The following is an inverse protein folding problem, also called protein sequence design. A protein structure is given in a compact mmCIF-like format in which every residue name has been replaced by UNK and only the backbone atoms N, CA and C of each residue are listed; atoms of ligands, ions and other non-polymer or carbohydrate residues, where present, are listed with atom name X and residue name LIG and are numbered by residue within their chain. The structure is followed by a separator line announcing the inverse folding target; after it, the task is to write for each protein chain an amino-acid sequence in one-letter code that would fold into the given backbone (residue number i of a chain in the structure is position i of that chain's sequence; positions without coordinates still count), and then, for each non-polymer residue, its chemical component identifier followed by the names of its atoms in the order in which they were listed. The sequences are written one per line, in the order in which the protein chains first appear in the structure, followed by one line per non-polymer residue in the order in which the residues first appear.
data_IF_466132159813
#
_entry.id   IF_466132159813
#
_cell.length_a   1.000
_cell.length_b   1.000
_cell.length_c   1.000
_cell.angle_alpha   90.00
_cell.angle_beta   90.00
_cell.angle_gamma   90.00
#
_symmetry.space_group_name_H-M   'P 1'
#
loop_
_entity.id
_entity.type
_entity.pdbx_description
1 polymer ?
#
# COMPACT_ATOMS: atom_id res chain seq x y z
N UNK A 1 -54.10 33.68 22.15
CA UNK A 1 -52.99 32.32 22.30
C UNK A 1 -52.48 31.76 20.98
N UNK A 2 -52.37 32.83 19.66
CA UNK A 2 -51.86 32.56 18.74
C UNK A 2 -50.32 32.73 18.48
N UNK A 3 -50.10 34.14 19.38
CA UNK A 3 -48.89 34.96 19.28
C UNK A 3 -47.72 33.89 19.99
N UNK A 4 -47.96 33.32 20.92
CA UNK A 4 -46.96 32.69 21.67
C UNK A 4 -46.44 30.80 21.12
N UNK A 5 -47.29 30.78 19.96
CA UNK A 5 -46.94 29.12 19.36
C UNK A 5 -46.03 29.52 18.35
N UNK A 6 -46.02 30.60 17.82
CA UNK A 6 -44.92 31.22 16.62
C UNK A 6 -43.34 31.83 17.28
N UNK A 7 -43.25 32.10 18.52
CA UNK A 7 -41.93 32.34 19.63
C UNK A 7 -41.38 30.66 19.44
N UNK A 8 -42.26 29.54 20.02
CA UNK A 8 -41.48 28.97 20.15
C UNK A 8 -40.81 28.10 18.68
N UNK A 9 -41.59 28.24 17.71
CA UNK A 9 -40.75 27.61 16.28
C UNK A 9 -39.63 28.57 16.00
N UNK A 10 -39.35 29.47 16.17
CA UNK A 10 -38.18 30.19 16.15
C UNK A 10 -37.02 30.08 17.04
N UNK A 11 -37.27 28.98 17.88
CA UNK A 11 -36.12 28.89 18.64
C UNK A 11 -34.93 27.30 18.67
N UNK A 12 -36.12 26.28 17.89
CA UNK A 12 -35.82 25.28 16.92
C UNK A 12 -34.78 25.14 15.52
N UNK A 13 -34.71 26.37 15.20
CA UNK A 13 -33.83 26.67 14.06
C UNK A 13 -32.72 27.37 13.87
N UNK A 14 -32.05 27.47 15.38
CA UNK A 14 -30.67 27.82 16.10
C UNK A 14 -29.89 26.82 16.65
N UNK A 15 -30.18 25.78 16.55
CA UNK A 15 -29.42 24.51 16.86
C UNK A 15 -29.00 24.25 15.57
N UNK A 16 -27.98 25.21 14.77
CA UNK A 16 -26.92 24.76 14.18
C UNK A 16 -25.64 24.22 14.51
N UNK A 17 -25.45 22.62 14.69
CA UNK A 17 -24.72 22.16 15.17
C UNK A 17 -22.89 22.91 14.78
N UNK A 18 -22.60 23.20 16.07
CA UNK A 18 -21.19 23.48 16.92
C UNK A 18 -20.11 22.28 16.51
N UNK A 19 -20.97 22.23 15.04
CA UNK A 19 -19.41 21.02 14.76
C UNK A 19 -17.66 22.21 14.90
N UNK A 20 -17.46 22.19 15.95
CA UNK A 20 -16.05 22.58 16.45
C UNK A 20 -15.22 22.24 15.20
N UNK A 21 -15.20 23.47 14.66
CA UNK A 21 -14.04 23.74 13.58
C UNK A 21 -12.51 22.88 14.21
N UNK A 22 -12.18 22.08 13.43
CA UNK A 22 -10.65 21.86 13.09
C UNK A 22 -9.81 22.52 12.46
N UNK A 23 -8.87 23.36 12.60
CA UNK A 23 -8.08 23.97 11.66
C UNK A 23 -6.89 23.79 12.09
N UNK A 24 -7.13 22.85 10.28
CA UNK A 24 -5.17 21.91 9.79
C UNK A 24 -4.49 22.36 8.65
N UNK A 25 -3.43 22.37 9.36
CA UNK A 25 -2.09 22.99 8.48
C UNK A 25 -1.60 21.30 7.95
N UNK A 26 -1.34 21.87 6.93
CA UNK A 26 -0.31 20.75 5.80
C UNK A 26 1.16 20.73 5.10
N UNK A 27 1.84 19.92 6.04
CA UNK A 27 3.20 20.13 4.88
C UNK A 27 3.46 21.50 5.03
N UNK A 28 4.08 22.19 3.90
CA UNK A 28 4.71 23.59 3.70
C UNK A 28 3.63 24.45 4.68
N UNK A 29 2.61 24.51 4.48
CA UNK A 29 1.36 25.22 5.32
C UNK A 29 2.00 25.39 6.53
N UNK A 30 2.71 24.32 7.63
CA UNK A 30 2.52 24.54 8.84
C UNK A 30 4.22 25.13 9.08
N UNK A 31 3.86 26.06 10.71
CA UNK A 31 5.45 26.51 10.86
C UNK A 31 6.68 25.58 10.99
N UNK A 32 7.65 26.28 9.95
CA UNK A 32 9.23 25.77 9.56
C UNK A 32 9.70 25.66 10.88
N UNK A 33 9.63 26.04 12.23
CA UNK A 33 10.20 25.79 13.60
C UNK A 33 9.36 24.40 14.00
N UNK A 34 7.97 24.66 14.12
CA UNK A 34 7.36 23.46 14.49
C UNK A 34 7.85 21.84 13.43
N UNK A 35 7.83 22.35 11.95
CA UNK A 35 8.26 21.02 11.56
C UNK A 35 9.97 20.42 12.05
N UNK A 36 10.73 21.43 11.79
CA UNK A 36 12.21 21.20 12.62
C UNK A 36 12.38 20.33 13.98
N UNK A 37 11.09 20.85 14.77
CA UNK A 37 10.77 20.48 16.27
C UNK A 37 10.57 19.31 16.25
N UNK A 38 9.22 19.07 15.29
CA UNK A 38 8.95 17.19 14.94
C UNK A 38 9.88 16.21 14.58
N UNK A 39 10.80 17.11 13.45
CA UNK A 39 11.40 16.17 12.71
C UNK A 39 12.85 15.84 13.77
N UNK A 40 13.15 16.32 14.66
CA UNK A 40 14.16 15.91 15.76
C UNK A 40 13.30 15.26 16.43
N UNK A 41 12.80 15.11 16.27
CA UNK A 41 11.44 13.89 17.49
C UNK A 41 11.37 12.66 16.65
N UNK A 42 10.77 12.98 15.30
CA UNK A 42 10.86 11.38 14.25
C UNK A 42 12.69 10.91 14.05
N UNK A 43 13.68 12.06 14.18
CA UNK A 43 14.70 11.35 13.86
C UNK A 43 15.52 10.29 15.30
N UNK A 44 14.95 11.32 16.61
CA UNK A 44 14.97 10.30 17.70
C UNK A 44 14.12 9.28 18.07
N UNK A 45 12.96 9.29 17.58
CA UNK A 45 12.39 7.92 17.52
C UNK A 45 12.97 7.30 16.62
N UNK A 46 13.31 7.32 15.35
CA UNK A 46 14.05 6.59 14.49
C UNK A 46 15.45 5.35 15.51
N UNK A 47 16.59 6.59 15.60
CA UNK A 47 17.58 5.86 16.17
C UNK A 47 16.93 5.54 17.50
N UNK A 48 16.20 5.16 18.36
CA UNK A 48 15.77 5.03 19.58
C UNK A 48 15.11 3.62 18.99
N UNK A 49 14.21 3.54 17.88
CA UNK A 49 13.89 1.92 17.48
C UNK A 49 14.87 1.08 16.84
N UNK A 50 15.63 1.83 16.28
CA UNK A 50 17.03 1.22 15.48
C UNK A 50 18.11 0.62 16.93
N UNK A 51 18.79 1.04 17.89
CA UNK A 51 18.94 0.98 18.77
C UNK A 51 18.45 0.12 19.85
N UNK A 52 17.61 -0.23 19.82
CA UNK A 52 16.39 -1.06 20.85
C UNK A 52 16.34 -0.04 22.33
N UNK A 53 16.75 1.23 22.35
CA UNK A 53 16.71 1.96 23.47
C UNK A 53 15.27 2.73 23.75
N UNK A 54 14.76 1.83 24.58
CA UNK A 54 13.66 1.54 25.53
C UNK A 54 13.78 2.61 26.44
N UNK A 55 14.66 3.08 26.97
CA UNK A 55 15.02 5.00 27.31
C UNK A 55 14.35 5.91 26.48
N UNK A 56 14.90 6.39 25.79
CA UNK A 56 14.96 6.77 24.54
C UNK A 56 13.56 7.17 24.06
N UNK A 57 13.46 5.85 23.78
CA UNK A 57 11.80 5.61 23.22
C UNK A 57 10.51 6.51 24.22
N UNK A 58 11.14 5.92 25.28
CA UNK A 58 9.75 6.64 26.59
C UNK A 58 9.72 7.93 27.06
N UNK A 59 11.40 8.73 27.03
CA UNK A 59 11.25 10.04 27.02
C UNK A 59 10.80 10.73 26.15
N UNK A 60 10.29 9.89 24.44
CA UNK A 60 9.65 11.40 23.71
C UNK A 60 8.04 10.78 23.61
N UNK A 61 7.51 9.81 24.65
CA UNK A 61 6.25 9.21 24.22
C UNK A 61 5.69 9.70 25.73
N UNK A 62 4.35 10.10 25.38
CA UNK A 62 3.25 10.54 26.72
C UNK A 62 3.58 9.45 28.04
N UNK A 63 2.77 9.44 28.92
CA UNK A 63 2.38 8.67 30.00
C UNK A 63 1.62 7.62 29.88
N UNK A 64 0.28 7.95 29.03
CA UNK A 64 -0.40 7.10 28.56
C UNK A 64 0.24 6.27 27.06
N UNK A 65 0.86 6.41 26.44
CA UNK A 65 1.72 6.00 25.63
C UNK A 65 2.68 4.61 25.75
N UNK A 66 3.26 5.16 27.04
CA UNK A 66 4.71 4.45 27.31
C UNK A 66 3.70 3.11 28.31
N UNK A 67 2.38 3.01 28.62
CA UNK A 67 1.86 2.25 29.82
C UNK A 67 1.21 1.10 28.62
N UNK A 68 1.31 1.43 27.26
CA UNK A 68 0.99 0.43 25.40
C UNK A 68 1.79 0.10 24.86
N UNK A 69 3.64 0.96 25.21
CA UNK A 69 4.54 0.79 24.33
C UNK A 69 4.72 -0.91 23.54
N UNK A 70 4.83 -1.87 23.96
CA UNK A 70 5.11 -3.12 23.86
C UNK A 70 3.90 -3.80 22.62
N UNK A 71 2.56 -3.18 22.82
CA UNK A 71 1.24 -3.30 22.30
C UNK A 71 1.30 -2.67 20.65
N UNK A 72 1.39 -1.32 21.02
CA UNK A 72 2.20 -0.16 19.86
C UNK A 72 3.20 -0.43 19.28
N UNK A 73 4.05 -1.13 19.52
CA UNK A 73 5.20 -1.40 18.60
C UNK A 73 5.91 -2.29 18.20
N UNK A 74 5.07 -3.46 19.27
CA UNK A 74 5.54 -4.62 18.44
C UNK A 74 5.31 -5.09 17.29
N UNK A 75 4.54 -4.75 16.09
CA UNK A 75 4.27 -5.41 14.68
C UNK A 75 5.49 -4.64 13.72
N UNK A 76 6.46 -3.71 14.42
CA UNK A 76 7.58 -2.90 13.22
C UNK A 76 8.59 -3.07 14.02
N UNK A 77 8.58 -2.64 15.57
CA UNK A 77 10.37 -2.24 15.80
C UNK A 77 10.82 -3.35 15.67
N UNK A 78 10.53 -4.49 15.55
CA UNK A 78 11.42 -5.65 15.13
C UNK A 78 12.06 -5.72 14.15
N UNK A 79 11.18 -4.99 12.56
CA UNK A 79 11.92 -4.92 11.76
C UNK A 79 13.14 -3.83 11.51
N UNK A 80 12.80 -2.74 12.63
CA UNK A 80 14.21 -1.51 12.59
C UNK A 80 15.11 -2.86 13.51
N UNK A 81 15.11 -3.22 14.56
CA UNK A 81 15.90 -4.23 15.09
C UNK A 81 16.76 -5.49 14.64
N UNK A 82 15.95 -5.79 13.54
CA UNK A 82 17.01 -6.66 12.41
C UNK A 82 17.31 -5.94 12.00
N UNK A 83 17.71 -4.64 11.46
CA UNK A 83 18.23 -3.78 10.16
C UNK A 83 17.60 -4.36 9.14
N UNK A 84 16.19 -4.30 9.51
CA UNK A 84 15.48 -4.85 7.71
C UNK A 84 15.04 -3.42 7.39
N UNK A 85 14.81 -2.76 8.07
CA UNK A 85 14.70 -0.89 8.09
C UNK A 85 15.30 -0.13 8.70
N UNK A 86 16.01 0.97 7.94
CA UNK A 86 17.10 1.80 7.89
C UNK A 86 16.36 2.70 9.05
N UNK A 87 17.45 3.43 9.63
CA UNK A 87 16.62 4.71 10.01
C UNK A 87 16.31 6.08 9.38
N UNK A 88 16.57 5.70 8.32
CA UNK A 88 16.22 6.39 7.76
C UNK A 88 14.78 6.67 6.95
N UNK A 89 14.29 7.47 6.29
CA UNK A 89 12.97 8.03 6.30
C UNK A 89 12.84 8.79 5.13
N UNK A 90 11.64 9.32 4.28
CA UNK A 90 11.33 10.35 3.65
C UNK A 90 9.86 10.63 4.44
N UNK A 91 9.68 11.86 4.71
CA UNK A 91 8.36 12.44 4.91
C UNK A 91 7.32 12.49 3.88
N UNK A 92 6.19 11.75 3.86
CA UNK A 92 5.25 11.64 2.84
C UNK A 92 4.06 12.59 2.78
N UNK A 93 3.72 13.06 3.80
CA UNK A 93 2.83 14.17 4.37
C UNK A 93 3.01 14.24 6.00
N UNK A 94 2.19 16.06 5.97
CA UNK A 94 2.70 16.29 7.48
C UNK A 94 1.02 16.93 8.00
N UNK A 95 0.77 16.65 8.85
CA UNK A 95 -0.59 17.60 9.40
C UNK A 95 -0.32 18.22 10.52
N UNK A 96 -0.81 19.16 10.59
CA UNK A 96 -1.01 19.91 12.04
C UNK A 96 -2.81 20.87 12.72
N UNK A 97 -3.15 19.84 13.33
CA UNK A 97 -4.35 20.29 13.61
C UNK A 97 -4.55 20.86 15.43
N UNK A 98 -5.54 21.91 15.03
CA UNK A 98 -5.86 22.45 16.59
C UNK A 98 -7.53 22.35 16.42
N UNK A 99 -7.92 22.16 17.52
CA UNK A 99 -8.90 21.83 17.98
C UNK A 99 -9.73 22.48 18.84
N UNK A 100 -10.53 22.55 18.74
CA UNK A 100 -11.56 23.70 20.11
C UNK A 100 -11.35 22.86 21.60
N UNK A 101 -11.68 21.12 21.18
CA UNK A 101 -11.80 20.75 22.84
C UNK A 101 -10.54 18.99 22.03
N UNK A 102 -10.18 18.72 23.07
CA UNK A 102 -9.25 16.98 23.04
C UNK A 102 -10.35 16.23 22.69
N UNK A 103 -10.27 14.71 22.16
CA UNK A 103 -11.05 13.74 21.84
C UNK A 103 -12.33 13.87 20.90
N UNK A 104 -11.49 14.56 19.77
CA UNK A 104 -12.62 14.87 18.65
C UNK A 104 -11.97 13.73 17.88
N UNK A 105 -12.61 13.35 16.61
CA UNK A 105 -12.33 12.33 15.39
C UNK A 105 -11.78 13.59 14.82
N UNK A 106 -10.77 13.50 14.32
CA UNK A 106 -10.18 14.15 13.09
C UNK A 106 -9.86 13.54 11.94
N UNK A 107 -10.76 14.38 10.73
CA UNK A 107 -10.29 13.98 10.04
C UNK A 107 -10.11 14.77 8.31
N UNK A 108 -8.91 14.53 7.67
CA UNK A 108 -7.92 15.09 6.64
C UNK A 108 -8.32 14.40 5.18
N UNK A 109 -8.40 15.44 4.04
CA UNK A 109 -8.30 14.90 2.91
C UNK A 109 -6.92 15.35 2.20
N UNK A 110 -6.45 14.09 1.67
CA UNK A 110 -5.22 14.62 1.06
C UNK A 110 -5.23 14.69 -0.51
N UNK A 111 -5.33 15.66 -0.84
CA UNK A 111 -5.65 16.01 -2.38
C UNK A 111 -5.00 15.52 -3.37
N UNK A 112 -3.37 15.59 -2.79
CA UNK A 112 -2.40 15.25 -3.72
C UNK A 112 -2.13 13.19 -4.04
N UNK A 113 -2.25 13.03 -2.88
CA UNK A 113 -2.56 11.24 -2.91
C UNK A 113 -3.34 10.73 -2.89
N UNK A 114 -4.86 11.31 -2.90
CA UNK A 114 -6.00 10.71 -2.67
C UNK A 114 -6.60 10.13 -1.83
N UNK A 115 -6.35 10.46 -0.41
CA UNK A 115 -6.70 9.01 0.59
C UNK A 115 -7.63 10.77 1.36
N UNK A 116 -8.62 9.60 2.83
CA UNK A 116 -9.17 10.05 3.87
C UNK A 116 -7.76 9.92 5.00
N UNK A 117 -7.43 10.39 5.53
CA UNK A 117 -7.15 10.06 6.96
C UNK A 117 -8.01 10.47 8.27
N UNK A 118 -7.56 9.86 9.34
CA UNK A 118 -8.58 9.78 10.09
C UNK A 118 -8.42 9.04 11.58
N UNK A 119 -8.03 10.31 12.84
CA UNK A 119 -7.26 9.98 14.37
C UNK A 119 -8.80 10.45 14.77
N UNK A 120 -8.21 10.01 16.31
CA UNK A 120 -8.84 11.19 17.31
C UNK A 120 -7.32 11.76 18.26
N UNK A 121 -7.86 12.87 17.86
CA UNK A 121 -7.24 14.36 18.76
C UNK A 121 -7.05 13.99 20.42
N UNK A 122 -5.80 13.79 21.03
CA UNK A 122 -5.58 13.07 22.34
C UNK A 122 -5.60 15.21 23.37
N UNK A 123 -5.51 16.04 22.66
CA UNK A 123 -4.81 16.93 22.84
C UNK A 123 -5.65 18.18 22.00
N UNK A 124 -5.75 19.29 22.31
CA UNK A 124 -6.23 20.67 21.85
C UNK A 124 -5.32 21.09 20.52
N UNK A 125 -4.12 20.75 20.59
CA UNK A 125 -3.15 20.90 19.41
C UNK A 125 -2.15 19.14 19.17
N UNK A 126 -2.50 18.85 17.67
CA UNK A 126 -1.70 17.98 17.46
C UNK A 126 -0.91 17.83 16.10
N UNK A 127 0.05 17.12 16.13
CA UNK A 127 1.00 16.62 15.06
C UNK A 127 1.08 15.05 14.54
N UNK A 128 0.71 15.25 13.07
CA UNK A 128 0.62 13.54 12.63
C UNK A 128 1.99 14.11 11.40
N UNK A 129 2.86 12.88 11.45
CA UNK A 129 3.92 12.77 10.51
C UNK A 129 3.49 11.17 9.86
N UNK A 130 3.31 11.16 8.79
CA UNK A 130 3.39 10.32 7.85
C UNK A 130 4.85 9.87 7.26
N UNK A 131 5.43 8.89 7.49
CA UNK A 131 6.68 8.88 7.18
C UNK A 131 6.84 7.41 6.77
N UNK A 132 7.73 7.37 5.17
CA UNK A 132 7.67 6.44 4.49
C UNK A 132 9.06 5.98 4.61
N UNK A 133 8.90 4.67 4.89
CA UNK A 133 10.17 3.35 4.90
C UNK A 133 10.22 2.66 3.85
N UNK A 134 11.46 2.17 3.40
CA UNK A 134 11.36 1.23 2.14
C UNK A 134 12.16 -0.11 3.14
N UNK A 135 11.74 -1.49 2.66
CA UNK A 135 12.32 -2.93 2.98
C UNK A 135 12.23 -3.92 1.42
N UNK A 136 13.38 -3.91 1.01
CA UNK A 136 13.21 -4.20 0.11
C UNK A 136 12.02 -3.87 -1.00
N UNK A 137 11.37 -4.66 -1.83
CA UNK A 137 10.30 -4.62 -2.33
C UNK A 137 9.32 -3.83 -2.07
N UNK A 138 8.83 -3.88 -0.27
CA UNK A 138 7.91 -3.30 0.27
C UNK A 138 7.87 -1.82 0.84
N UNK A 139 6.86 -1.08 0.79
CA UNK A 139 7.11 0.18 1.51
C UNK A 139 6.34 0.21 2.66
N UNK A 140 6.59 0.76 3.43
CA UNK A 140 5.83 0.90 5.01
C UNK A 140 5.39 2.72 4.86
N UNK A 141 4.58 2.80 5.70
CA UNK A 141 3.97 4.29 6.05
C UNK A 141 4.04 4.27 7.61
N UNK A 142 4.84 4.46 8.65
CA UNK A 142 4.64 5.11 10.03
C UNK A 142 4.51 6.01 10.05
N UNK A 143 2.88 6.29 10.79
CA UNK A 143 2.54 7.17 11.16
C UNK A 143 2.43 7.29 12.60
N UNK A 144 3.11 8.95 12.83
CA UNK A 144 3.45 9.30 14.21
C UNK A 144 2.76 10.58 14.74
N UNK A 145 2.01 9.91 15.66
CA UNK A 145 1.17 11.02 16.68
C UNK A 145 1.41 11.54 17.64
N UNK A 146 1.68 13.03 17.37
CA UNK A 146 2.16 13.88 18.46
C UNK A 146 0.84 14.64 18.70
N UNK A 147 0.89 14.57 20.10
CA UNK A 147 0.06 15.70 20.98
C UNK A 147 0.92 16.92 21.77
N UNK A 148 0.70 17.78 21.57
CA UNK A 148 1.10 19.04 22.60
C UNK A 148 0.64 19.05 24.07
N UNK A 149 1.50 18.60 25.23
CA UNK A 149 1.51 18.76 27.04
C UNK A 149 2.02 19.77 27.39
N UNK A 150 1.63 20.15 28.49
CA UNK A 150 2.68 21.01 29.29
C UNK A 150 4.30 20.89 29.47
N UNK A 151 4.89 19.49 29.04
CA UNK A 151 6.31 19.06 28.61
C UNK A 151 6.76 18.80 27.49
N UNK A 152 5.89 19.32 26.50
CA UNK A 152 6.33 19.88 24.87
C UNK A 152 5.35 18.52 24.04
N UNK A 153 5.96 18.29 22.99
CA UNK A 153 4.92 17.31 21.77
C UNK A 153 5.66 16.21 22.72
N UNK A 154 4.42 15.14 22.56
CA UNK A 154 5.11 13.90 22.95
C UNK A 154 4.09 12.69 22.30
N UNK A 155 4.57 11.69 21.56
CA UNK A 155 4.14 10.77 21.64
C UNK A 155 2.77 9.62 21.77
N UNK A 156 1.93 9.91 21.20
CA UNK A 156 0.44 9.51 21.67
C UNK A 156 -0.14 8.22 21.26
N UNK A 157 0.61 7.98 19.75
CA UNK A 157 0.44 6.93 19.35
C UNK A 157 1.41 6.69 18.01
N UNK A 158 1.42 5.82 17.34
CA UNK A 158 1.84 5.29 16.36
C UNK A 158 1.84 4.06 15.93
N UNK A 159 1.68 4.09 14.54
CA UNK A 159 1.19 2.84 13.47
C UNK A 159 2.03 2.73 12.37
N UNK A 160 2.09 1.44 11.80
CA UNK A 160 3.13 1.08 10.76
C UNK A 160 2.16 0.48 9.83
N UNK A 161 1.81 0.77 8.62
CA UNK A 161 1.08 -0.04 8.09
C UNK A 161 1.72 -0.01 6.52
N UNK A 162 1.38 -1.22 5.95
CA UNK A 162 2.06 -1.32 4.59
C UNK A 162 1.48 -0.59 3.59
N UNK A 163 2.15 0.11 2.57
CA UNK A 163 1.53 1.47 2.16
C UNK A 163 1.82 1.20 0.45
N UNK A 164 2.59 0.23 0.11
CA UNK A 164 2.64 -0.25 -1.58
C UNK A 164 3.55 -0.96 -1.89
N UNK A 165 4.83 -0.86 -2.83
CA UNK A 165 5.47 -1.63 -3.10
C UNK A 165 6.54 -0.90 -4.49
N UNK A 166 7.89 -1.00 -4.20
CA UNK A 166 8.70 -0.33 -5.42
C UNK A 166 8.43 0.81 -5.45
N UNK A 167 7.83 1.62 -4.44
CA UNK A 167 7.77 3.12 -4.19
C UNK A 167 6.80 3.59 -4.84
N UNK A 168 5.75 2.37 -4.86
CA UNK A 168 4.47 2.79 -5.51
C UNK A 168 3.36 2.76 -4.77
N UNK A 169 2.40 3.31 -4.24
CA UNK A 169 0.82 3.13 -3.40
C UNK A 169 -0.22 2.72 -4.25
N UNK A 170 -0.91 2.55 -3.95
CA UNK A 170 -2.32 1.98 -4.39
C UNK A 170 -3.17 2.90 -5.83
N UNK A 171 -3.29 4.31 -5.75
CA UNK A 171 -3.38 5.03 -6.42
C UNK A 171 -2.19 5.26 -7.69
N UNK A 172 -1.17 4.87 -7.30
CA UNK A 172 -0.37 5.04 -8.81
C UNK A 172 -0.15 3.34 -9.55
N UNK A 173 -0.65 2.82 -8.99
CA UNK A 173 -0.35 1.29 -9.63
C UNK A 173 -2.23 1.26 -10.21
N UNK A 174 -3.07 2.01 -9.28
CA UNK A 174 -4.54 2.42 -10.09
C UNK A 174 -4.38 3.31 -11.88
N UNK A 175 -3.71 3.82 -11.61
CA UNK A 175 -3.37 4.89 -12.90
C UNK A 175 -2.54 3.85 -13.99
N UNK A 176 -1.77 3.70 -13.48
CA UNK A 176 -1.09 2.42 -14.02
C UNK A 176 -1.79 0.84 -14.99
N UNK A 177 -2.41 0.70 -14.55
CA UNK A 177 -3.56 -0.22 -14.88
C UNK A 177 -4.57 0.68 -15.76
N UNK A 178 -4.89 1.78 -15.25
CA UNK A 178 -6.47 2.88 -16.33
C UNK A 178 -5.18 2.98 -17.26
N UNK A 179 -3.97 3.23 -17.49
CA UNK A 179 -2.90 3.74 -18.30
C UNK A 179 -2.52 2.28 -19.39
N UNK A 180 -2.54 0.80 -18.56
CA UNK A 180 -2.34 -0.24 -19.52
C UNK A 180 -3.50 -0.50 -20.72
N UNK A 181 -4.42 -0.46 -19.45
CA UNK A 181 -5.90 -0.82 -20.20
C UNK A 181 -6.03 0.02 -21.31
N UNK A 182 -5.68 1.53 -21.85
CA UNK A 182 -6.20 2.49 -22.61
C UNK A 182 -5.39 2.09 -23.84
N UNK A 183 -4.12 1.50 -23.31
CA UNK A 183 -2.84 1.04 -24.42
C UNK A 183 -3.25 -0.67 -25.04
N UNK A 184 -4.52 -1.04 -24.23
CA UNK A 184 -4.83 -2.01 -25.10
C UNK A 184 -4.06 -3.13 -24.38
N UNK A 185 -3.11 -3.04 -23.32
CA UNK A 185 -2.99 -4.28 -22.81
C UNK A 185 -3.37 -4.56 -21.35
N UNK A 186 -4.78 -5.45 -21.48
CA UNK A 186 -5.43 -5.69 -20.93
C UNK A 186 -5.39 -6.65 -19.24
N UNK A 187 -4.04 -7.36 -19.85
CA UNK A 187 -3.66 -8.57 -18.66
C UNK A 187 -2.62 -7.94 -17.93
N UNK A 188 -1.89 -6.53 -18.63
CA UNK A 188 -0.93 -5.49 -17.84
C UNK A 188 -1.96 -4.63 -16.75
N UNK A 189 -2.92 -4.46 -17.30
CA UNK A 189 -3.63 -3.23 -16.54
C UNK A 189 -4.18 -4.51 -15.34
N UNK A 190 -4.72 -5.39 -15.88
CA UNK A 190 -5.10 -6.52 -14.57
C UNK A 190 -3.85 -6.78 -13.39
N UNK A 191 -2.55 -6.74 -13.58
CA UNK A 191 -2.24 -7.12 -12.98
C UNK A 191 -1.26 -5.66 -12.11
N UNK A 192 -1.46 -4.41 -12.54
CA UNK A 192 -1.44 -3.28 -11.92
C UNK A 192 -2.78 -2.99 -11.26
N UNK A 193 -4.07 -3.19 -11.68
CA UNK A 193 -5.11 -3.59 -10.76
C UNK A 193 -4.97 -4.28 -9.48
N UNK A 194 -4.49 -5.51 -9.63
CA UNK A 194 -4.03 -6.13 -8.37
C UNK A 194 -3.37 -6.26 -7.12
N UNK A 195 -2.03 -4.70 -7.63
CA UNK A 195 -1.18 -4.72 -7.10
C UNK A 195 -2.08 -3.24 -6.33
N UNK A 196 -3.09 -2.25 -7.23
CA UNK A 196 -3.62 -1.40 -6.26
C UNK A 196 -4.60 -2.28 -5.43
N UNK A 197 -5.03 -3.35 -5.33
CA UNK A 197 -6.18 -3.87 -4.20
C UNK A 197 -5.01 -4.61 -3.55
N UNK A 198 -4.46 -4.93 -3.32
CA UNK A 198 -3.24 -5.37 -2.28
C UNK A 198 -2.86 -4.19 -1.91
N UNK A 199 -2.10 -3.42 -2.03
CA UNK A 199 -1.21 -2.10 -1.68
C UNK A 199 -2.84 -0.95 -0.25
N UNK A 200 -3.49 -1.48 -1.15
CA UNK A 200 -4.71 -1.03 -0.66
C UNK A 200 -5.53 -1.30 0.93
N UNK A 201 -5.94 -2.31 0.63
CA UNK A 201 -6.39 -3.77 1.89
C UNK A 201 -5.26 -3.69 2.94
N UNK A 202 -4.03 -3.27 2.95
CA UNK A 202 -2.99 -3.66 4.14
C UNK A 202 -3.10 -1.89 4.79
N UNK A 203 -3.50 -0.66 4.23
CA UNK A 203 -3.78 0.43 4.94
C UNK A 203 -4.84 0.48 5.41
N UNK A 204 -6.23 -0.03 6.00
CA UNK A 204 -7.16 0.22 6.54
C UNK A 204 -7.82 0.70 7.70
N UNK A 205 -6.57 1.01 8.87
CA UNK A 205 -6.78 1.43 9.66
C UNK A 205 -7.24 3.02 10.13
N UNK A 206 -6.14 3.56 9.50
CA UNK A 206 -6.14 5.38 9.25
C UNK A 206 -6.17 6.08 8.06
N UNK A 207 -5.67 5.35 6.93
CA UNK A 207 -5.71 5.72 5.92
C UNK A 207 -6.46 5.00 4.90
N UNK A 208 -7.52 5.62 4.30
CA UNK A 208 -8.25 5.12 3.27
C UNK A 208 -8.33 6.25 1.94
N UNK A 209 -8.03 5.52 0.81
CA UNK A 209 -7.90 5.29 -0.42
C UNK A 209 -9.32 6.11 -0.69
N UNK A 210 -9.61 6.91 -1.44
CA UNK A 210 -10.70 7.71 -1.76
C UNK A 210 -11.86 7.30 -2.73
N UNK A 211 -11.01 6.40 -3.83
CA UNK A 211 -10.80 5.44 -4.80
C UNK A 211 -11.24 3.86 -4.71
N UNK A 212 -11.40 3.82 -3.23
CA UNK A 212 -11.27 2.13 -2.82
C UNK A 212 -12.36 1.63 -3.38
N UNK A 213 -13.37 1.94 -3.79
CA UNK A 213 -14.71 1.03 -4.40
C UNK A 213 -14.58 1.40 -6.27
N UNK A 214 -13.81 1.74 -6.78
CA UNK A 214 -13.93 2.38 -8.32
C UNK A 214 -12.41 1.17 -8.76
N UNK A 215 -11.49 1.46 -7.73
CA UNK A 215 -10.03 0.32 -7.87
C UNK A 215 -11.03 -0.83 -7.84
N UNK A 216 -11.81 -1.38 -6.71
CA UNK A 216 -12.02 -2.31 -6.58
C UNK A 216 -12.96 -3.32 -8.04
N UNK A 217 -13.79 -2.00 -8.25
CA UNK A 217 -15.20 -2.45 -9.06
C UNK A 217 -14.53 -2.66 -11.01
N UNK A 218 -12.95 -1.33 -10.71
CA UNK A 218 -12.03 -2.06 -11.82
C UNK A 218 -11.58 -3.02 -12.07
N UNK A 219 -10.57 -3.34 -10.86
CA UNK A 219 -10.14 -4.78 -10.81
C UNK A 219 -11.03 -6.34 -11.04
N UNK A 220 -11.97 -5.46 -10.87
CA UNK A 220 -13.22 -7.30 -11.26
C UNK A 220 -13.85 -7.13 -12.59
N UNK A 221 -14.06 -5.98 -13.38
CA UNK A 221 -14.07 -5.68 -14.54
C UNK A 221 -13.00 -6.56 -15.46
N UNK A 222 -11.85 -6.24 -14.92
CA UNK A 222 -10.17 -6.77 -16.11
C UNK A 222 -10.68 -7.91 -15.84
N UNK A 223 -10.96 -8.37 -14.61
CA UNK A 223 -10.61 -10.10 -14.12
C UNK A 223 -11.78 -10.70 -15.49
N UNK A 224 -13.36 -10.67 -15.36
CA UNK A 224 -14.33 -10.57 -16.15
C UNK A 224 -14.15 -10.63 -17.50
N UNK A 225 -13.13 -9.34 -17.73
CA UNK A 225 -13.03 -9.64 -19.19
C UNK A 225 -12.09 -10.42 -20.10
N UNK A 226 -10.80 -10.54 -18.83
CA UNK A 226 -9.33 -11.57 -19.53
C UNK A 226 -10.29 -13.05 -19.22
N UNK A 227 -11.17 -13.49 -18.61
CA UNK A 227 -11.88 -14.93 -18.20
C UNK A 227 -12.41 -15.05 -19.22
N UNK A 228 -13.63 -14.06 -19.65
CA UNK A 228 -14.14 -13.90 -21.10
C UNK A 228 -13.41 -14.35 -22.47
N UNK A 229 -12.40 -13.79 -22.26
CA UNK A 229 -11.48 -13.94 -24.08
C UNK A 229 -10.75 -15.17 -23.55
N UNK A 230 -9.94 -15.59 -22.48
CA UNK A 230 -9.15 -16.35 -22.14
C UNK A 230 -9.56 -17.11 -21.19
N UNK A 231 -9.70 -18.18 -21.47
CA UNK A 231 -9.99 -19.72 -20.42
C UNK A 231 -8.83 -20.02 -19.66
N UNK A 232 -8.67 -19.76 -18.47
CA UNK A 232 -8.06 -20.48 -18.02
C UNK A 232 -8.44 -21.74 -16.92
N UNK A 233 -7.85 -22.96 -16.81
CA UNK A 233 -6.01 -23.24 -17.53
C UNK A 233 -6.47 -23.44 -18.98
N UNK A 234 -5.80 -23.03 -20.11
CA UNK A 234 -5.31 -22.90 -21.46
C UNK A 234 -4.13 -24.15 -21.66
N UNK A 235 -5.04 -25.04 -23.08
CA UNK A 235 -3.90 -25.99 -23.09
C UNK A 235 -3.40 -25.46 -24.39
N UNK A 236 -2.01 -25.55 -24.63
CA UNK A 236 -1.27 -24.51 -25.83
C UNK A 236 -1.15 -26.02 -27.08
N UNK A 237 -1.93 -26.64 -27.91
CA UNK A 237 -2.32 -27.76 -28.67
C UNK A 237 -1.25 -27.96 -29.78
N UNK A 238 -0.76 -26.59 -29.93
CA UNK A 238 0.58 -26.35 -31.04
C UNK A 238 2.02 -26.94 -30.50
N UNK A 239 2.14 -27.55 -29.13
CA UNK A 239 3.00 -28.23 -28.50
C UNK A 239 2.84 -29.43 -28.19
N UNK A 240 3.65 -30.48 -28.86
CA UNK A 240 3.44 -32.04 -28.77
C UNK A 240 3.41 -32.35 -26.98
N UNK A 241 3.72 -31.75 -25.91
CA UNK A 241 3.69 -31.99 -24.61
C UNK A 241 2.56 -31.35 -24.32
N UNK A 242 1.66 -30.97 -25.00
CA UNK A 242 0.39 -29.49 -24.49
C UNK A 242 0.49 -29.18 -22.86
N UNK A 243 1.27 -28.24 -22.92
CA UNK A 243 1.29 -27.79 -21.45
C UNK A 243 0.67 -27.00 -20.96
N UNK A 244 0.02 -26.80 -20.21
CA UNK A 244 -1.36 -26.29 -19.55
C UNK A 244 -0.97 -24.92 -18.76
N UNK A 245 -1.48 -23.68 -19.69
CA UNK A 245 -1.20 -22.65 -18.89
C UNK A 245 -2.08 -22.64 -18.06
N UNK A 246 -1.99 -21.99 -16.52
CA UNK A 246 -2.95 -22.30 -15.23
C UNK A 246 -3.04 -20.81 -15.23
N UNK A 247 -1.98 -19.98 -14.88
CA UNK A 247 -2.21 -18.51 -14.67
C UNK A 247 -1.48 -17.67 -14.76
N UNK A 248 -1.73 -16.23 -15.10
CA UNK A 248 -0.63 -15.04 -14.60
C UNK A 248 -0.79 -14.56 -14.01
N UNK A 249 0.16 -14.32 -13.13
CA UNK A 249 -0.11 -13.20 -12.18
C UNK A 249 1.35 -12.27 -11.79
N UNK A 250 1.18 -11.85 -11.16
CA UNK A 250 2.32 -10.24 -10.38
C UNK A 250 3.64 -11.67 -9.65
N UNK A 251 4.81 -11.13 -9.55
CA UNK A 251 5.71 -11.74 -9.33
C UNK A 251 6.65 -10.90 -8.78
N UNK A 252 6.90 -10.56 -7.59
CA UNK A 252 7.81 -9.78 -7.10
C UNK A 252 8.96 -9.74 -6.49
N UNK A 253 10.18 -9.09 -6.93
CA UNK A 253 11.46 -9.57 -7.18
C UNK A 253 12.47 -8.37 -6.27
N UNK A 254 13.54 -8.89 -5.91
CA UNK A 254 14.14 -7.31 -5.48
C UNK A 254 14.50 -6.50 -6.76
N UNK A 255 14.14 -6.85 -8.19
CA UNK A 255 14.22 -5.53 -9.19
C UNK A 255 13.17 -5.18 -9.68
N UNK A 256 12.29 -5.46 -9.38
CA UNK A 256 10.75 -5.03 -9.70
C UNK A 256 9.60 -6.34 -9.74
N UNK A 257 8.69 -5.53 -10.29
CA UNK A 257 7.38 -6.72 -10.43
C UNK A 257 7.58 -7.23 -11.50
N UNK A 258 6.92 -8.47 -11.94
CA UNK A 258 7.05 -8.90 -13.09
C UNK A 258 5.89 -9.79 -13.52
N UNK A 259 5.26 -9.84 -14.77
CA UNK A 259 4.31 -11.07 -15.19
C UNK A 259 5.22 -12.42 -14.80
N UNK A 260 4.29 -13.12 -14.28
CA UNK A 260 5.09 -14.71 -14.11
C UNK A 260 3.77 -15.48 -14.74
N UNK A 261 3.71 -16.26 -15.62
CA UNK A 261 2.91 -17.25 -16.55
C UNK A 261 3.49 -18.59 -15.78
N UNK A 262 2.57 -18.81 -15.46
CA UNK A 262 2.61 -20.37 -14.45
C UNK A 262 1.94 -22.25 -15.50
N UNK A 263 2.76 -22.79 -15.89
CA UNK A 263 2.26 -23.47 -16.57
C UNK A 263 2.44 -25.04 -16.21
N UNK A 264 1.43 -25.98 -16.78
CA UNK A 264 2.02 -27.66 -15.91
C UNK A 264 2.64 -27.86 -17.54
N UNK A 265 3.37 -28.94 -17.23
CA UNK A 265 4.11 -29.76 -18.15
C UNK A 265 3.59 -31.20 -17.89
N UNK A 266 4.15 -32.34 -18.80
CA UNK A 266 4.22 -33.57 -18.85
C UNK A 266 5.66 -33.89 -18.88
N UNK A 267 6.84 -33.30 -18.60
CA UNK A 267 7.74 -33.52 -18.62
C UNK A 267 8.88 -33.68 -17.25
N UNK A 268 8.87 -34.64 -16.88
CA UNK A 268 9.64 -35.17 -15.50
C UNK A 268 10.69 -33.85 -15.00
N UNK A 269 10.91 -33.15 -13.93
CA UNK A 269 11.46 -32.08 -13.89
C UNK A 269 12.68 -31.81 -13.68
N UNK A 270 13.23 -32.93 -13.94
CA UNK A 270 14.84 -33.12 -14.25
C UNK A 270 15.25 -33.63 -15.36
N UNK A 271 14.48 -33.25 -16.26
CA UNK A 271 14.55 -33.50 -17.84
C UNK A 271 15.00 -32.10 -18.47
N UNK A 272 15.92 -31.14 -18.00
CA UNK A 272 16.36 -30.05 -17.96
C UNK A 272 15.75 -29.34 -19.73
N UNK A 273 16.71 -30.34 -20.31
CA UNK A 273 17.27 -30.14 -21.57
C UNK A 273 15.88 -30.36 -22.52
N UNK A 274 14.67 -30.97 -22.10
CA UNK A 274 13.64 -30.93 -22.68
C UNK A 274 12.33 -29.62 -22.32
N UNK A 275 12.66 -29.61 -21.35
CA UNK A 275 11.74 -28.27 -20.33
C UNK A 275 12.28 -27.11 -21.17
N UNK A 276 13.93 -26.47 -21.47
CA UNK A 276 13.93 -25.72 -22.26
C UNK A 276 13.78 -25.61 -23.93
N UNK A 277 13.42 -26.89 -24.10
CA UNK A 277 13.23 -26.56 -25.52
C UNK A 277 11.22 -26.89 -25.48
N UNK A 278 10.42 -26.95 -24.34
CA UNK A 278 9.16 -26.79 -23.99
C UNK A 278 9.06 -25.28 -23.87
N UNK A 279 10.27 -24.47 -22.95
CA UNK A 279 9.83 -23.42 -22.63
C UNK A 279 10.06 -22.15 -23.94
N UNK A 280 10.65 -22.67 -24.90
CA UNK A 280 11.36 -21.89 -26.12
C UNK A 280 10.10 -21.87 -27.11
N UNK A 281 9.81 -22.99 -27.24
CA UNK A 281 8.05 -23.15 -27.83
C UNK A 281 6.84 -22.52 -27.01
N UNK A 282 6.78 -22.16 -25.99
CA UNK A 282 5.92 -21.64 -25.15
C UNK A 282 6.04 -20.41 -25.38
N UNK A 283 7.28 -19.52 -24.78
CA UNK A 283 7.02 -18.27 -25.31
C UNK A 283 7.05 -17.33 -26.79
N UNK A 284 7.32 -18.61 -27.80
CA UNK A 284 6.90 -18.12 -28.97
C UNK A 284 5.70 -18.02 -28.94
N UNK A 285 5.12 -19.52 -28.56
CA UNK A 285 3.15 -19.38 -29.01
C UNK A 285 2.87 -18.15 -27.65
N UNK A 286 3.14 -18.36 -26.80
CA UNK A 286 2.50 -17.04 -25.68
C UNK A 286 2.47 -15.45 -26.46
N UNK A 287 2.84 -15.38 -26.74
CA UNK A 287 3.28 -13.88 -27.84
C UNK A 287 1.65 -13.84 -28.47
N UNK A 288 1.64 -14.58 -29.93
CA UNK A 288 0.52 -14.95 -30.21
C UNK A 288 -1.06 -15.38 -29.55
N UNK A 289 -0.81 -15.62 -28.67
CA UNK A 289 -2.49 -16.00 -27.71
C UNK A 289 -2.65 -14.91 -26.97
N UNK A 290 -2.09 -14.70 -26.10
CA UNK A 290 -2.37 -13.31 -25.02
C UNK A 290 -1.71 -12.08 -26.01
N UNK A 291 -2.54 -11.50 -26.96
CA UNK A 291 -2.47 -10.13 -27.66
C UNK A 291 -2.09 -9.13 -27.20
N UNK A 292 -2.88 -9.22 -25.83
CA UNK A 292 -3.44 -7.64 -24.92
C UNK A 292 -2.47 -8.39 -23.49
N UNK A 293 -0.83 -8.67 -23.51
CA UNK A 293 -0.08 -8.45 -22.39
C UNK A 293 1.26 -7.91 -22.91
N UNK A 294 1.50 -7.10 -22.89
CA UNK A 294 2.93 -6.10 -23.23
C UNK A 294 4.29 -7.16 -23.07
N UNK A 295 4.60 -7.61 -23.90
CA UNK A 295 6.22 -8.16 -24.09
C UNK A 295 7.21 -7.72 -24.56
N UNK A 296 6.82 -6.38 -24.13
CA UNK A 296 8.32 -5.62 -24.64
C UNK A 296 8.49 -5.48 -22.41
N UNK A 297 7.94 -5.54 -21.85
CA UNK A 297 8.82 -5.68 -20.85
C UNK A 297 10.57 -6.10 -20.48
N UNK A 298 10.87 -5.70 -19.98
CA UNK A 298 12.71 -6.47 -19.33
C UNK A 298 12.61 -7.39 -19.35
N UNK A 299 11.77 -8.11 -18.66
CA UNK A 299 11.69 -9.53 -18.08
C UNK A 299 10.03 -10.02 -17.77
N UNK A 300 9.87 -11.35 -18.32
CA UNK A 300 8.99 -12.17 -18.20
C UNK A 300 9.28 -13.38 -17.42
N UNK A 301 8.66 -13.39 -16.27
CA UNK A 301 8.61 -15.23 -15.43
C UNK A 301 8.05 -16.13 -16.01
N UNK A 302 8.63 -17.18 -15.76
CA UNK A 302 8.20 -18.40 -16.51
C UNK A 302 7.93 -19.19 -14.85
N UNK A 303 6.83 -19.98 -14.50
CA UNK A 303 7.28 -20.87 -13.58
C UNK A 303 6.53 -22.12 -13.81
N UNK A 304 7.18 -23.36 -14.05
CA UNK A 304 6.43 -24.64 -14.43
C UNK A 304 6.48 -25.58 -13.27
N UNK A 305 5.57 -26.65 -13.14
CA UNK A 305 5.27 -27.25 -12.44
C UNK A 305 4.84 -28.66 -12.62
N UNK A 306 5.31 -30.11 -12.21
CA UNK A 306 4.48 -31.31 -13.10
C UNK A 306 3.26 -31.88 -12.26
N UNK A 307 2.20 -31.84 -12.78
CA UNK A 307 0.82 -32.17 -12.82
C UNK A 307 0.93 -33.43 -11.34
N UNK A 308 1.98 -33.96 -11.18
CA UNK A 308 2.15 -35.42 -10.55
C UNK A 308 3.01 -34.89 -9.20
N UNK A 309 3.47 -33.90 -9.02
CA UNK A 309 3.82 -33.30 -8.02
C UNK A 309 4.52 -31.30 -8.03
N UNK A 310 2.76 -30.70 -7.96
CA UNK A 310 2.68 -29.57 -7.66
C UNK A 310 3.89 -28.84 -6.79
N UNK A 311 4.42 -28.88 -5.71
CA UNK A 311 5.31 -28.77 -4.82
C UNK A 311 6.75 -28.56 -5.41
N UNK A 312 6.89 -29.00 -6.44
CA UNK A 312 8.07 -29.09 -6.96
C UNK A 312 7.81 -27.98 -8.50
N UNK A 313 8.66 -27.02 -8.93
CA UNK A 313 8.85 -26.42 -9.35
C UNK A 313 10.28 -25.56 -10.86
N UNK A 314 10.55 -25.51 -11.54
CA UNK A 314 11.67 -24.78 -12.24
C UNK A 314 10.85 -23.52 -12.64
N UNK A 315 12.41 -22.72 -12.94
CA UNK A 315 11.38 -21.65 -13.41
C UNK A 315 12.72 -20.88 -14.56
N UNK A 316 12.09 -20.32 -15.79
CA UNK A 316 13.27 -19.81 -16.50
C UNK A 316 12.62 -18.04 -16.56
N UNK A 317 13.66 -17.32 -17.36
CA UNK A 317 13.71 -16.06 -16.96
C UNK A 317 13.71 -15.66 -18.88
N UNK A 318 12.34 -14.71 -19.52
CA UNK A 318 12.71 -14.04 -20.60
C UNK A 318 13.48 -12.36 -20.28
N UNK A 319 14.51 -12.70 -20.43
CA UNK A 319 15.21 -11.15 -20.09
C UNK A 319 15.58 -10.45 -21.41
N UNK A 320 15.65 -9.05 -21.99
CA UNK A 320 15.78 -8.49 -22.68
C UNK A 320 17.45 -8.04 -22.45
N UNK A 321 18.20 -8.63 -23.61
CA UNK A 321 19.61 -8.45 -23.31
C UNK A 321 19.55 -6.40 -23.83
N UNK A 322 20.34 -5.74 -22.68
CA UNK A 322 20.55 -4.68 -22.73
C UNK A 322 21.32 -3.62 -23.64
#
# INVERSE_FOLDING_TARGET
MKIRIVLLFAILTLQSCMSGSNDTLVNDKIDSKLRETIKSKNDSLMDAMSNSDLKAYKALASEKFVKHIQSKTSNFVWLYRKGYLDNKYAIFDEYYTISSKPLVQVKIESEKNGYNFSYVNEQNETYVSLLKASLYQNDYLLIVTYSLTDTGWRITDIEATMFGHYGKNAKEYYEMAKKSEKDGFQIDAFLYADMAVISMQESESMLKFNEEKEMKSFHIGLFNKINKKYQFPHIIEDIDTKPEIVKIQNHLTKEGMYPLISYKTTIPLKDIEKLKNEYEQIKTKIRTIYTDMDFNRPVILYSLYNANAPQVFHAFEDRKEK
#
